data_IF_894888086521
#
_entry.id   IF_894888086521
#
_cell.length_a   1.000
_cell.length_b   1.000
_cell.length_c   1.000
_cell.angle_alpha   90.00
_cell.angle_beta   90.00
_cell.angle_gamma   90.00
#
_symmetry.space_group_name_H-M   'P 1'
#
loop_
_entity.id
_entity.type
_entity.pdbx_description
1 polymer ?
#
# COMPACT_ATOMS: atom_id res chain seq x y z
N UNK A 1 -26.75 16.35 -5.39
CA UNK A 1 -26.21 15.50 -6.21
C UNK A 1 -25.20 14.69 -5.76
N UNK A 2 -25.08 13.46 -6.02
CA UNK A 2 -24.05 12.12 -5.80
C UNK A 2 -22.47 12.62 -6.23
N UNK A 3 -21.88 12.68 -5.65
CA UNK A 3 -20.14 13.03 -5.70
C UNK A 3 -19.54 11.49 -6.13
N UNK A 4 -18.96 11.51 -6.55
CA UNK A 4 -18.07 10.04 -6.69
C UNK A 4 -16.15 10.29 -6.91
N UNK A 5 -15.65 9.77 -6.85
CA UNK A 5 -14.22 9.93 -7.59
C UNK A 5 -12.76 9.16 -7.05
N UNK A 6 -12.10 9.20 -8.01
CA UNK A 6 -11.05 8.59 -7.70
C UNK A 6 -9.87 9.51 -6.38
N UNK A 7 -9.44 9.07 -5.62
CA UNK A 7 -8.69 9.44 -4.94
C UNK A 7 -7.48 9.19 -4.56
N UNK A 8 -6.19 9.27 -5.33
CA UNK A 8 -5.07 8.46 -6.17
C UNK A 8 -3.90 9.15 -4.83
N UNK A 9 -3.49 7.95 -4.08
CA UNK A 9 -2.08 8.38 -2.78
C UNK A 9 -0.91 7.74 -3.51
N UNK A 10 0.04 8.71 -3.96
CA UNK A 10 1.51 8.69 -4.37
C UNK A 10 2.54 9.48 -3.30
N UNK A 11 3.74 8.58 -3.78
CA UNK A 11 4.73 9.36 -2.66
C UNK A 11 5.72 8.21 -2.49
N UNK A 12 7.07 8.98 -2.16
CA UNK A 12 8.27 7.93 -1.78
C UNK A 12 7.56 6.59 -0.36
N UNK A 13 8.31 5.23 -0.71
CA UNK A 13 8.74 4.48 0.20
C UNK A 13 8.56 5.34 1.73
N UNK A 14 7.80 4.79 2.82
CA UNK A 14 7.68 4.86 4.26
C UNK A 14 7.18 6.20 4.97
N UNK A 15 6.77 7.31 3.77
CA UNK A 15 6.03 8.24 4.04
C UNK A 15 4.92 8.20 4.62
N UNK A 16 4.08 6.98 4.90
CA UNK A 16 3.08 6.65 5.95
C UNK A 16 1.84 6.55 4.65
N UNK A 17 1.41 6.86 3.31
CA UNK A 17 0.61 6.29 2.86
C UNK A 17 -0.05 5.44 3.12
N UNK A 18 0.00 4.14 3.40
CA UNK A 18 -1.22 2.97 3.84
C UNK A 18 -1.54 3.56 4.96
N UNK A 19 -0.65 4.06 6.21
CA UNK A 19 -1.55 4.08 6.87
C UNK A 19 -2.44 5.19 7.04
N UNK A 20 -2.17 6.63 6.29
CA UNK A 20 -3.23 7.56 5.91
C UNK A 20 -4.45 6.67 4.65
N UNK A 21 -4.10 5.70 3.95
CA UNK A 21 -5.38 5.31 3.49
C UNK A 21 -6.13 5.10 4.25
N UNK A 22 -5.62 3.94 5.54
CA UNK A 22 -6.66 3.00 6.05
C UNK A 22 -7.51 4.16 7.22
N UNK A 23 -7.08 4.85 7.41
CA UNK A 23 -7.45 5.99 8.31
C UNK A 23 -8.42 6.39 7.55
N UNK A 24 -8.34 7.35 6.57
CA UNK A 24 -8.87 8.10 5.69
C UNK A 24 -10.62 7.25 5.10
N UNK A 25 -10.14 5.26 5.10
CA UNK A 25 -11.00 4.46 4.77
C UNK A 25 -12.21 4.03 5.67
N UNK A 26 -11.14 4.38 7.09
CA UNK A 26 -12.03 3.92 8.18
C UNK A 26 -11.97 1.85 8.76
N UNK A 27 -11.20 1.77 7.32
CA UNK A 27 -11.33 0.04 7.73
C UNK A 27 -9.41 -0.39 7.82
N UNK A 28 -9.02 -1.73 8.21
CA UNK A 28 -7.42 -2.21 7.99
C UNK A 28 -7.40 -2.74 6.12
N UNK A 29 -7.07 -1.83 5.21
CA UNK A 29 -7.20 -2.45 3.59
C UNK A 29 -5.56 -2.58 3.23
N UNK A 30 -5.09 -2.18 3.50
CA UNK A 30 -3.20 -1.66 3.26
C UNK A 30 -2.60 -2.66 4.37
N UNK A 31 -1.26 -3.29 4.34
CA UNK A 31 -0.48 -3.76 5.34
C UNK A 31 0.38 -2.38 5.11
N UNK A 32 0.78 -2.23 6.37
CA UNK A 32 1.88 -0.71 7.02
C UNK A 32 2.86 -0.77 7.91
N UNK A 33 3.87 -1.14 7.26
CA UNK A 33 5.51 -1.46 8.24
C UNK A 33 6.28 -0.46 7.87
N UNK A 34 7.34 -0.43 8.54
CA UNK A 34 8.09 0.56 8.76
C UNK A 34 9.14 0.38 7.15
N UNK A 35 9.56 -0.92 6.86
CA UNK A 35 9.72 -1.42 5.51
C UNK A 35 9.45 -0.83 4.19
N UNK A 36 10.58 -0.64 3.47
CA UNK A 36 9.66 -0.27 2.09
C UNK A 36 9.57 -1.69 1.33
N UNK A 37 8.91 -1.03 0.30
CA UNK A 37 8.17 -2.15 -0.40
C UNK A 37 6.80 -3.06 0.19
N UNK A 38 6.28 -2.32 1.59
CA UNK A 38 5.66 -2.73 2.06
C UNK A 38 4.20 -3.07 1.22
N UNK A 39 4.31 -2.17 0.51
CA UNK A 39 2.78 -2.33 -0.78
C UNK A 39 3.63 -2.41 -1.86
N UNK A 40 3.42 -3.37 -2.89
CA UNK A 40 3.40 -4.03 -3.87
C UNK A 40 2.55 -3.57 -5.14
N UNK A 41 1.03 -3.65 -4.61
CA UNK A 41 0.18 -3.59 -5.56
C UNK A 41 -0.84 -2.28 -5.53
N UNK A 42 -1.28 -1.96 -6.49
CA UNK A 42 -2.13 -0.88 -6.33
C UNK A 42 -3.51 -1.37 -5.60
N UNK A 43 -3.75 -0.76 -4.60
CA UNK A 43 -4.61 -1.57 -3.69
C UNK A 43 -6.15 -0.70 -3.56
N UNK A 44 -7.13 -0.58 -4.21
CA UNK A 44 -8.78 0.33 -4.06
C UNK A 44 -9.42 0.13 -2.27
N UNK A 45 -9.29 1.17 -1.88
CA UNK A 45 -10.78 0.98 -0.76
C UNK A 45 -11.69 2.19 -0.82
N UNK A 46 -12.76 2.01 -0.73
CA UNK A 46 -13.63 2.06 -1.22
C UNK A 46 -14.70 2.72 -0.04
N UNK A 47 -14.63 4.19 -0.11
CA UNK A 47 -15.74 4.56 1.15
C UNK A 47 -16.96 5.26 0.02
N UNK A 48 -18.45 4.26 0.31
CA UNK A 48 -19.39 4.73 0.59
C UNK A 48 -20.15 5.65 1.78
N UNK A 49 -20.93 6.65 1.19
CA UNK A 49 -21.91 7.04 2.17
C UNK A 49 -23.14 7.30 1.36
N UNK A 50 -24.56 7.58 1.41
CA UNK A 50 -25.65 8.12 0.77
C UNK A 50 -25.59 8.75 -0.46
N UNK A 51 -25.01 9.74 -0.11
CA UNK A 51 -24.58 10.65 -1.15
C UNK A 51 -23.35 10.90 -1.68
N UNK A 52 -21.77 10.54 -1.39
CA UNK A 52 -21.09 9.99 -1.81
C UNK A 52 -20.22 8.57 -1.78
N UNK A 53 -18.96 8.65 -2.53
CA UNK A 53 -18.41 7.54 -2.80
C UNK A 53 -17.36 7.86 -3.53
N UNK A 54 -16.06 7.41 -2.03
CA UNK A 54 -14.75 7.99 -2.47
C UNK A 54 -14.19 6.79 -2.76
N UNK A 55 -12.92 6.33 -4.16
CA UNK A 55 -12.02 5.52 -4.14
C UNK A 55 -10.58 6.09 -4.04
N UNK A 56 -10.31 5.52 -2.75
CA UNK A 56 -9.24 5.93 -2.51
C UNK A 56 -8.34 4.47 -3.25
N UNK A 57 -6.77 4.72 -3.24
CA UNK A 57 -5.77 4.17 -4.26
C UNK A 57 -4.30 4.06 -3.63
N UNK A 58 -4.27 3.19 -2.84
CA UNK A 58 -3.01 2.97 -2.32
C UNK A 58 -1.86 2.79 -3.16
N UNK A 59 -0.81 2.96 -3.53
CA UNK A 59 0.30 2.67 -4.63
C UNK A 59 1.59 2.34 -4.05
N UNK A 60 2.39 1.27 -4.78
CA UNK A 60 3.76 1.46 -4.54
C UNK A 60 4.38 2.28 -3.58
N UNK A 61 5.73 2.48 -2.76
CA UNK A 61 6.61 3.88 -3.01
C UNK A 61 7.17 3.85 -4.21
N UNK A 62 7.41 5.12 -4.80
CA UNK A 62 8.05 5.38 -6.02
C UNK A 62 9.85 5.15 -5.46
N UNK A 63 10.60 4.16 -6.18
CA UNK A 63 11.90 3.81 -6.42
C UNK A 63 12.38 3.80 -7.35
N UNK A 64 13.68 4.36 -7.43
CA UNK A 64 14.38 3.89 -9.34
C UNK A 64 14.69 2.58 -9.34
N UNK A 65 13.87 2.17 -10.08
CA UNK A 65 14.02 0.42 -10.30
C UNK A 65 15.53 0.07 -10.34
N UNK A 66 15.69 -1.17 -9.98
CA UNK A 66 16.87 -2.31 -10.46
C UNK A 66 16.45 -3.38 -11.04
N UNK A 67 15.01 -4.16 -10.78
CA UNK A 67 14.96 -5.24 -11.46
C UNK A 67 13.20 -5.07 -11.51
N UNK A 68 12.78 -6.16 -12.45
CA UNK A 68 11.67 -5.79 -13.11
C UNK A 68 10.40 -5.72 -11.79
N UNK A 69 10.44 -6.18 -11.07
CA UNK A 69 8.98 -6.25 -10.09
C UNK A 69 9.22 -4.95 -9.78
N UNK A 70 10.26 -4.06 -9.67
CA UNK A 70 10.38 -2.44 -8.79
C UNK A 70 9.81 -1.80 -10.00
N UNK A 71 9.97 -2.37 -11.21
CA UNK A 71 9.11 -1.52 -13.15
C UNK A 71 7.86 -1.62 -12.56
N UNK A 72 7.46 -2.71 -12.35
CA UNK A 72 5.92 -3.04 -12.21
C UNK A 72 5.53 -1.67 -10.93
N UNK A 73 5.83 -2.11 -10.10
CA UNK A 73 5.48 -1.51 -9.06
C UNK A 73 5.47 0.41 -8.93
N UNK A 74 7.01 0.72 -9.98
CA UNK A 74 6.54 2.03 -10.26
C UNK A 74 5.12 2.46 -11.49
N UNK A 75 5.20 1.30 -12.43
CA UNK A 75 3.85 1.48 -13.21
C UNK A 75 2.77 1.47 -12.47
N UNK A 76 2.74 0.93 -11.33
CA UNK A 76 1.13 0.93 -10.52
C UNK A 76 1.34 2.80 -10.15
N UNK A 77 1.99 3.17 -9.78
CA UNK A 77 2.70 4.45 -9.16
C UNK A 77 2.18 5.64 -10.55
N UNK A 78 2.67 5.17 -11.18
CA UNK A 78 2.74 5.65 -12.79
C UNK A 78 1.20 5.85 -13.32
N UNK A 79 0.24 4.70 -13.52
CA UNK A 79 -1.02 4.86 -13.94
C UNK A 79 -1.63 5.27 -12.68
N UNK A 80 -1.85 5.69 -11.65
CA UNK A 80 -2.55 6.37 -10.41
C UNK A 80 -2.15 7.94 -10.42
N UNK A 81 -1.80 8.44 -11.28
CA UNK A 81 -1.01 9.59 -12.13
C UNK A 81 -2.64 10.04 -13.09
N UNK A 82 -2.34 9.04 -13.92
CA UNK A 82 -3.51 9.26 -15.09
C UNK A 82 -5.14 9.05 -14.81
N UNK A 83 -5.51 8.42 -13.85
CA UNK A 83 -6.74 7.94 -13.74
C UNK A 83 -7.54 8.76 -12.20
N UNK A 84 -6.81 9.58 -11.56
CA UNK A 84 -6.92 10.48 -10.53
C UNK A 84 -8.20 11.71 -11.14
N UNK A 85 -9.15 11.94 -10.01
CA UNK A 85 -9.80 12.72 -9.85
C UNK A 85 -8.99 13.84 -8.85
N UNK A 86 -8.58 13.66 -7.86
CA UNK A 86 -7.65 13.92 -6.84
C UNK A 86 -6.47 13.37 -6.96
N UNK A 87 -5.30 13.98 -6.56
CA UNK A 87 -3.86 13.43 -6.06
C UNK A 87 -3.55 13.66 -4.72
N UNK A 88 -3.27 12.79 -4.40
CA UNK A 88 -2.65 13.44 -2.85
C UNK A 88 -0.95 12.45 -2.90
N UNK A 89 -0.54 13.96 -2.95
CA UNK A 89 1.31 13.40 -3.01
C UNK A 89 1.50 13.72 -1.73
N UNK A 90 2.01 12.30 -0.99
CA UNK A 90 2.27 12.21 0.35
C UNK A 90 4.22 12.05 0.21
N UNK A 91 4.74 13.04 1.20
CA UNK A 91 5.76 12.96 1.82
C UNK A 91 5.92 13.38 3.52
N UNK A 92 7.43 13.47 3.72
CA UNK A 92 7.36 13.29 5.50
C UNK A 92 8.84 14.50 5.59
N UNK A 93 8.36 14.64 6.77
CA UNK A 93 9.55 15.61 7.60
C UNK A 93 11.20 15.06 7.28
N UNK A 94 10.98 13.80 7.63
CA UNK A 94 12.38 13.63 7.50
C UNK A 94 13.38 13.15 5.60
N UNK A 95 12.29 12.77 5.14
CA UNK A 95 12.99 12.82 3.39
C UNK A 95 13.19 13.97 3.01
N UNK A 96 14.19 13.98 1.61
CA UNK A 96 14.65 15.02 1.03
C UNK A 96 13.66 15.61 -0.33
N UNK A 97 13.33 16.81 -0.39
CA UNK A 97 12.25 17.38 -1.18
C UNK A 97 13.19 17.18 -2.54
N UNK A 98 14.17 16.87 -3.20
CA UNK A 98 14.76 16.47 -4.25
C UNK A 98 15.05 14.70 -4.59
N UNK A 99 14.25 14.32 -3.77
CA UNK A 99 14.18 12.97 -3.96
C UNK A 99 13.26 11.99 -4.86
N UNK A 100 13.90 11.91 -6.02
CA UNK A 100 12.68 11.41 -7.31
C UNK A 100 12.07 12.48 -8.09
N UNK A 101 12.83 13.64 -8.21
CA UNK A 101 12.59 14.55 -9.02
C UNK A 101 11.74 13.94 -10.47
N UNK A 102 12.53 12.86 -11.33
CA UNK A 102 11.11 12.83 -12.23
C UNK A 102 9.94 12.18 -12.09
N UNK A 103 9.87 11.80 -11.20
CA UNK A 103 8.63 11.60 -10.70
C UNK A 103 7.44 12.88 -10.25
N UNK A 104 8.70 13.66 -9.62
CA UNK A 104 7.64 15.06 -9.28
C UNK A 104 7.89 16.00 -10.32
N UNK A 105 8.25 15.91 -11.33
CA UNK A 105 7.84 16.36 -12.43
C UNK A 105 6.73 16.02 -13.46
N UNK A 106 6.68 14.53 -12.57
CA UNK A 106 5.20 14.00 -13.42
C UNK A 106 3.84 14.43 -12.80
N UNK A 107 4.13 14.75 -11.55
CA UNK A 107 3.43 15.33 -10.48
C UNK A 107 3.21 16.57 -10.86
N UNK A 108 3.73 17.34 -10.97
CA UNK A 108 3.47 18.82 -11.51
C UNK A 108 2.92 19.11 -13.19
N UNK A 109 2.75 18.23 -13.79
CA UNK A 109 2.34 18.19 -14.76
C UNK A 109 0.38 17.65 -15.01
N UNK A 110 -0.03 17.17 -13.51
CA UNK A 110 -1.23 16.39 -13.53
C UNK A 110 -1.78 17.82 -13.53
N UNK A 111 -3.03 17.61 -13.95
CA UNK A 111 -4.37 18.54 -14.37
C UNK A 111 -5.40 18.37 -13.37
N UNK A 112 -5.36 17.48 -12.47
CA UNK A 112 -6.35 17.66 -10.82
C UNK A 112 -5.61 18.11 -10.07
N UNK A 113 -6.40 18.59 -8.84
CA UNK A 113 -6.17 18.96 -7.87
C UNK A 113 -5.00 18.02 -7.18
N UNK A 114 -3.98 18.72 -6.46
CA UNK A 114 -2.76 18.15 -5.89
C UNK A 114 -2.98 18.78 -4.93
N UNK A 115 -3.20 17.85 -3.67
CA UNK A 115 -3.40 18.20 -2.58
C UNK A 115 -2.03 17.46 -1.84
N UNK A 116 -0.81 18.23 -1.62
CA UNK A 116 0.62 17.87 -1.07
C UNK A 116 0.02 17.22 0.26
N UNK A 117 0.55 16.38 1.05
CA UNK A 117 0.50 16.12 2.53
C UNK A 117 1.98 16.00 2.76
N UNK A 118 2.54 16.72 3.73
CA UNK A 118 3.16 16.58 4.60
C UNK A 118 3.54 15.89 5.86
N UNK A 119 3.85 14.77 6.30
CA UNK A 119 3.38 13.48 7.37
C UNK A 119 4.51 13.67 8.16
N UNK A 120 3.99 13.06 9.28
CA UNK A 120 4.85 12.45 10.48
C UNK A 120 5.50 13.86 11.17
N UNK A 121 4.79 15.21 11.00
CA UNK A 121 4.68 16.52 11.61
C UNK A 121 5.13 15.94 13.27
N UNK A 122 4.76 15.24 13.81
CA UNK A 122 5.13 14.76 15.21
C UNK A 122 6.66 14.89 15.38
N UNK A 123 7.16 14.48 14.15
CA UNK A 123 8.69 14.37 14.88
C UNK A 123 9.54 15.66 14.25
N UNK A 124 8.89 16.66 14.02
CA UNK A 124 9.85 17.88 13.66
C UNK A 124 9.37 18.90 14.58
N UNK A 125 9.72 20.28 14.41
CA UNK A 125 9.60 21.05 15.21
C UNK A 125 8.77 22.15 14.30
N UNK A 126 7.97 23.69 14.46
CA UNK A 126 7.60 24.32 13.57
C UNK A 126 8.68 25.34 12.89
N UNK A 127 9.92 25.49 13.26
CA UNK A 127 10.57 26.00 12.44
C UNK A 127 10.79 25.18 10.99
N UNK A 128 11.40 24.06 11.39
CA UNK A 128 11.71 23.15 10.24
C UNK A 128 10.74 22.88 9.80
N UNK A 129 9.22 22.50 10.08
CA UNK A 129 7.92 22.56 9.20
C UNK A 129 7.90 23.75 8.10
N UNK A 130 7.88 24.45 8.78
CA UNK A 130 7.99 26.31 7.90
C UNK A 130 9.02 26.32 6.77
N UNK A 131 9.82 25.76 6.84
CA UNK A 131 10.97 25.98 6.04
C UNK A 131 10.71 25.06 4.85
N UNK A 132 10.13 23.72 5.40
CA UNK A 132 9.87 22.37 4.34
C UNK A 132 8.24 22.71 3.46
N UNK A 133 7.56 23.04 4.20
CA UNK A 133 6.39 23.71 3.46
C UNK A 133 7.25 24.87 2.33
N UNK A 134 7.70 25.73 2.72
CA UNK A 134 8.30 27.08 1.75
C UNK A 134 9.01 26.01 0.52
N UNK A 135 9.98 25.26 0.76
CA UNK A 135 10.56 24.11 -0.49
C UNK A 135 9.71 23.56 -1.07
N UNK A 136 8.59 22.73 -0.65
CA UNK A 136 7.78 22.13 -1.37
C UNK A 136 6.52 23.04 -1.86
N UNK A 137 6.15 24.36 -1.72
CA UNK A 137 5.81 25.45 -2.48
C UNK A 137 6.69 25.87 -3.31
N UNK A 138 7.89 25.94 -3.63
CA UNK A 138 8.60 26.38 -4.81
C UNK A 138 8.37 25.06 -5.83
N UNK A 139 8.40 23.59 -5.06
CA UNK A 139 8.74 22.69 -6.35
C UNK A 139 7.73 22.02 -6.82
N UNK A 140 6.39 22.51 -6.39
CA UNK A 140 5.22 22.18 -6.35
C UNK A 140 3.93 23.16 -6.10
N UNK A 141 3.62 24.61 -6.54
CA UNK A 141 3.55 25.58 -6.86
C UNK A 141 1.96 25.74 -6.96
N UNK A 142 1.75 24.66 -7.70
CA UNK A 142 -0.06 24.27 -7.83
C UNK A 142 -0.80 23.36 -6.53
N UNK A 143 -0.02 23.12 -5.99
CA UNK A 143 -0.35 21.80 -4.93
C UNK A 143 -0.74 22.54 -3.62
N UNK A 144 -2.16 22.41 -3.52
CA UNK A 144 -2.10 22.52 -2.16
C UNK A 144 -1.76 21.78 -0.90
N UNK A 145 -1.14 22.45 0.36
CA UNK A 145 -0.13 22.08 0.88
C UNK A 145 -0.79 21.87 2.93
N UNK A 146 -1.17 20.49 2.76
CA UNK A 146 -1.31 20.08 3.97
C UNK A 146 -0.51 19.35 5.09
N UNK A 147 0.23 20.16 6.53
CA UNK A 147 0.91 19.17 7.28
C UNK A 147 0.08 18.48 7.78
N UNK A 148 -0.29 16.83 8.61
CA UNK A 148 -0.64 16.05 8.90
C UNK A 148 0.27 15.33 9.73
N UNK A 149 0.10 14.93 10.68
CA UNK A 149 0.18 13.14 11.24
C UNK A 149 -0.45 12.09 11.07
N UNK A 150 -0.28 11.20 10.60
CA UNK A 150 -1.54 10.01 10.28
C UNK A 150 -1.64 9.11 11.45
N UNK A 151 -0.11 9.25 11.98
CA UNK A 151 -0.10 8.37 13.75
C UNK A 151 -1.30 8.81 14.58
N UNK A 152 -0.47 10.49 14.88
CA UNK A 152 -1.66 11.10 15.80
C UNK A 152 -2.72 11.59 15.44
N UNK A 153 -3.32 11.12 14.28
CA UNK A 153 -4.53 11.65 13.37
C UNK A 153 -4.77 13.42 13.36
N UNK A 154 -3.66 13.55 12.95
CA UNK A 154 -3.76 15.59 13.41
C UNK A 154 -3.51 15.50 11.74
N UNK A 155 -4.81 16.66 11.71
CA UNK A 155 -4.98 17.19 10.10
C UNK A 155 -5.30 16.46 9.35
N UNK A 156 -5.93 15.19 9.73
CA UNK A 156 -6.54 13.52 8.98
C UNK A 156 -8.03 14.02 8.32
N UNK A 157 -8.54 14.99 9.52
CA UNK A 157 -9.87 15.22 9.19
C UNK A 157 -10.42 16.35 8.06
N UNK A 158 -8.82 17.51 8.27
CA UNK A 158 -9.27 18.58 7.12
C UNK A 158 -8.62 18.10 5.87
N UNK A 159 -8.20 16.75 5.63
CA UNK A 159 -7.70 16.22 4.13
C UNK A 159 -8.85 15.67 4.06
N UNK A 160 -9.84 14.93 4.46
CA UNK A 160 -11.26 14.07 4.53
C UNK A 160 -11.69 15.42 3.79
N UNK A 161 -12.10 17.06 4.66
CA UNK A 161 -13.17 17.94 4.35
C UNK A 161 -12.56 18.48 2.25
N UNK A 162 -11.34 18.57 2.52
CA UNK A 162 -10.87 18.88 1.02
C UNK A 162 -10.91 17.76 0.43
N UNK A 163 -11.07 17.01 0.44
CA UNK A 163 -11.62 15.68 -1.06
C UNK A 163 -12.94 16.01 -0.91
N UNK A 164 -13.63 15.68 -0.04
CA UNK A 164 -15.28 15.98 -0.32
C UNK A 164 -15.81 17.72 -0.71
N UNK A 165 -15.03 18.33 -0.87
CA UNK A 165 -14.72 19.51 -2.06
C UNK A 165 -14.31 19.01 -2.73
N UNK A 166 -13.23 18.77 -3.14
CA UNK A 166 -12.71 18.31 -4.45
C UNK A 166 -13.80 17.31 -5.43
N UNK A 167 -14.28 16.59 -4.88
CA UNK A 167 -14.53 15.45 -5.53
C UNK A 167 -16.06 16.05 -6.53
N UNK A 168 -15.77 15.51 -7.80
CA UNK A 168 -16.61 15.56 -8.75
C UNK A 168 -18.33 15.05 -8.72
N UNK A 169 -19.28 15.96 -9.09
CA UNK A 169 -20.73 15.36 -9.50
C UNK A 169 -20.65 13.91 -10.41
N UNK A 170 -20.93 12.87 -9.66
CA UNK A 170 -20.77 11.54 -10.31
C UNK A 170 -21.47 10.74 -9.91
N UNK A 171 -22.03 9.61 -10.77
CA UNK A 171 -22.75 8.47 -10.07
C UNK A 171 -21.31 7.74 -9.16
N UNK A 172 -22.10 6.88 -8.91
CA UNK A 172 -21.27 5.54 -8.11
C UNK A 172 -20.08 4.54 -9.17
N UNK A 173 -19.33 4.33 -8.63
CA UNK A 173 -18.09 3.51 -10.12
C UNK A 173 -18.38 2.19 -9.45
N UNK A 174 -18.59 1.90 -8.18
CA UNK A 174 -19.06 1.16 -7.85
C UNK A 174 -19.85 0.14 -6.91
N UNK A 175 -20.48 -0.98 -6.61
CA UNK A 175 -21.46 -1.05 -5.84
C UNK A 175 -21.30 -1.01 -4.18
N UNK A 176 -22.25 -0.32 -3.53
CA UNK A 176 -22.61 0.19 -2.37
C UNK A 176 -21.97 -0.31 -1.34
N UNK A 177 -21.98 -1.85 -1.25
CA UNK A 177 -21.74 -2.77 0.05
C UNK A 177 -20.01 -3.31 -0.78
N UNK A 178 -19.57 -2.39 -2.01
CA UNK A 178 -18.33 -3.11 -2.02
C UNK A 178 -16.80 -2.03 -1.14
N UNK A 179 -15.99 -3.00 -0.95
CA UNK A 179 -15.32 -1.65 -0.02
C UNK A 179 -13.82 -1.95 -0.33
N UNK A 180 -13.54 -2.69 -1.58
CA UNK A 180 -12.41 -2.56 -1.92
C UNK A 180 -12.08 -3.48 -3.59
N UNK A 181 -11.13 -3.20 -4.07
CA UNK A 181 -11.31 -4.22 -5.47
C UNK A 181 -10.62 -5.38 -5.41
N UNK A 182 -9.87 -5.96 -4.47
CA UNK A 182 -9.17 -6.99 -4.04
C UNK A 182 -10.11 -7.91 -3.30
N UNK A 183 -9.71 -9.33 -3.95
CA UNK A 183 -10.56 -10.09 -3.40
C UNK A 183 -10.27 -10.97 -2.06
N UNK A 184 -11.06 -12.01 -1.15
CA UNK A 184 -10.33 -12.26 -0.02
C UNK A 184 -8.73 -13.19 -0.10
N UNK A 185 -8.55 -13.73 -1.08
CA UNK A 185 -7.25 -14.51 -1.34
C UNK A 185 -5.70 -13.47 -1.00
N UNK A 186 -6.12 -12.07 -1.74
CA UNK A 186 -5.02 -11.13 -1.97
C UNK A 186 -5.14 -10.47 -0.39
N UNK A 187 -5.71 -10.50 0.73
CA UNK A 187 -5.14 -10.42 2.02
C UNK A 187 -4.75 -11.41 2.65
N UNK A 188 -5.07 -12.27 2.35
CA UNK A 188 -4.04 -13.62 3.03
C UNK A 188 -2.68 -13.56 2.83
N UNK A 189 -2.31 -13.13 1.51
CA UNK A 189 -1.28 -13.10 1.23
C UNK A 189 0.08 -11.59 1.51
N UNK A 190 -1.01 -10.75 1.82
CA UNK A 190 -0.60 -9.32 2.35
C UNK A 190 -0.46 -9.65 4.02
N UNK A 191 -1.14 -10.42 4.61
CA UNK A 191 -0.87 -10.76 5.81
C UNK A 191 -0.16 -11.54 6.02
N UNK A 192 0.74 -12.54 5.09
CA UNK A 192 1.34 -13.48 5.85
C UNK A 192 2.65 -12.66 5.30
N UNK A 193 2.72 -11.62 4.21
CA UNK A 193 4.11 -10.92 4.01
C UNK A 193 4.16 -10.12 4.88
N UNK A 194 3.06 -9.96 5.57
CA UNK A 194 3.05 -8.60 6.57
C UNK A 194 3.94 -8.90 7.48
N UNK A 195 3.68 -10.29 7.85
CA UNK A 195 4.29 -11.01 8.97
C UNK A 195 5.93 -11.49 8.70
N UNK A 196 6.31 -11.84 7.44
CA UNK A 196 7.52 -11.55 6.69
C UNK A 196 8.38 -10.70 7.03
N UNK A 197 7.77 -9.54 6.68
CA UNK A 197 8.24 -8.36 6.61
C UNK A 197 8.56 -7.64 8.05
N UNK A 198 7.93 -8.10 8.96
CA UNK A 198 8.14 -7.69 10.62
C UNK A 198 8.93 -8.92 11.42
N UNK A 199 9.16 -10.07 10.87
CA UNK A 199 10.28 -10.96 11.61
C UNK A 199 11.44 -11.20 10.66
N UNK A 200 11.78 -10.85 9.85
CA UNK A 200 12.88 -11.34 8.93
C UNK A 200 13.84 -9.68 8.43
N UNK A 201 14.77 -9.59 8.23
CA UNK A 201 15.75 -8.63 7.66
C UNK A 201 16.41 -9.26 6.69
N UNK A 202 17.04 -7.93 6.63
CA UNK A 202 18.41 -7.67 5.40
C UNK A 202 17.14 -7.91 3.62
N UNK A 203 17.94 -8.98 2.72
CA UNK A 203 17.06 -8.85 1.66
C UNK A 203 15.81 -9.63 1.52
N UNK A 204 15.52 -10.74 2.71
CA UNK A 204 14.56 -11.52 2.65
C UNK A 204 13.09 -11.23 2.53
N UNK A 205 12.86 -9.61 3.37
CA UNK A 205 11.36 -9.56 2.91
C UNK A 205 11.52 -9.06 1.32
N UNK A 206 11.87 -8.73 0.65
CA UNK A 206 12.32 -8.14 -0.42
C UNK A 206 12.24 -9.58 -1.30
N UNK A 207 12.91 -10.55 -1.17
CA UNK A 207 12.99 -11.60 -2.01
C UNK A 207 11.68 -12.88 -1.97
N UNK A 208 10.96 -12.11 -1.08
CA UNK A 208 9.31 -13.41 -0.53
C UNK A 208 8.39 -12.91 -1.52
N UNK A 209 7.61 -13.81 -2.21
CA UNK A 209 6.44 -13.50 -3.06
C UNK A 209 5.63 -14.95 -2.09
N UNK A 210 4.06 -14.27 -1.68
CA UNK A 210 3.36 -15.12 -1.50
C UNK A 210 1.77 -15.16 -2.04
N UNK A 211 1.56 -16.97 -2.18
CA UNK A 211 0.79 -17.32 -3.43
C UNK A 211 -0.50 -18.28 -2.68
N UNK A 212 -1.63 -17.62 -2.40
CA UNK A 212 -2.92 -18.53 -1.38
C UNK A 212 -3.41 -19.85 -3.02
N UNK A 213 -2.56 -20.90 -2.91
CA UNK A 213 -2.91 -22.12 -3.77
C UNK A 213 -4.40 -22.64 -3.10
N UNK A 214 -4.97 -22.77 -2.25
CA UNK A 214 -5.76 -23.39 -1.70
C UNK A 214 -6.95 -22.06 -0.39
N UNK A 215 -7.92 -22.07 -0.90
CA UNK A 215 -8.47 -20.64 -0.10
C UNK A 215 -10.22 -21.89 0.04
N UNK A 216 -10.80 -22.30 0.97
CA UNK A 216 -11.97 -23.08 1.41
C UNK A 216 -12.45 -22.39 2.30
N UNK A 217 -13.64 -21.90 2.28
CA UNK A 217 -14.32 -21.08 3.15
C UNK A 217 -16.11 -22.22 3.27
N UNK A 218 -16.06 -21.95 4.60
CA UNK A 218 -17.72 -23.08 5.08
C UNK A 218 -18.02 -21.47 6.03
N UNK A 219 -19.20 -21.84 6.70
CA UNK A 219 -19.69 -21.25 7.78
C UNK A 219 -19.04 -20.61 8.70
N UNK A 220 -18.27 -21.50 9.51
CA UNK A 220 -17.30 -21.46 10.19
C UNK A 220 -15.95 -21.06 10.22
N UNK A 221 -15.40 -21.45 9.55
CA UNK A 221 -13.88 -21.74 9.41
C UNK A 221 -13.71 -21.35 7.85
N UNK A 222 -12.46 -21.27 7.69
CA UNK A 222 -11.36 -20.99 7.32
C UNK A 222 -9.95 -21.95 6.41
N UNK A 223 -10.24 -22.53 5.66
CA UNK A 223 -8.85 -23.61 4.96
C UNK A 223 -7.90 -22.99 4.65
N UNK A 224 -6.67 -22.95 4.30
CA UNK A 224 -5.65 -21.87 3.56
C UNK A 224 -4.36 -22.70 2.96
N UNK A 225 -4.17 -23.44 2.10
CA UNK A 225 -3.18 -23.37 1.98
C UNK A 225 -2.09 -22.11 1.33
N UNK A 226 -0.79 -22.28 1.70
CA UNK A 226 -0.24 -20.92 1.12
C UNK A 226 1.09 -21.12 0.59
N UNK A 227 1.72 -20.51 -0.39
CA UNK A 227 2.94 -20.85 -0.77
C UNK A 227 3.92 -19.58 -0.51
N UNK A 228 5.00 -19.62 -0.14
CA UNK A 228 5.79 -18.59 0.23
C UNK A 228 7.49 -18.56 -0.56
N UNK A 229 6.99 -18.22 -1.95
CA UNK A 229 8.47 -18.08 -3.16
C UNK A 229 9.39 -17.23 -2.49
N UNK A 230 10.47 -17.68 -2.99
CA UNK A 230 12.03 -17.45 -2.87
C UNK A 230 12.64 -17.75 -3.72
N UNK A 231 13.84 -16.90 -3.95
CA UNK A 231 14.96 -16.75 -5.34
C UNK A 231 15.75 -18.26 -4.85
N UNK A 232 16.17 -18.06 -4.09
CA UNK A 232 17.67 -19.45 -3.38
C UNK A 232 17.25 -19.95 -2.39
N UNK A 233 17.68 -21.67 -2.22
CA UNK A 233 17.96 -22.17 -1.18
C UNK A 233 18.38 -21.88 0.13
N UNK A 234 19.53 -20.67 0.32
CA UNK A 234 19.67 -20.19 1.52
C UNK A 234 18.41 -19.73 2.09
N UNK A 235 18.01 -18.95 1.55
CA UNK A 235 16.34 -18.22 1.61
C UNK A 235 15.64 -18.87 2.08
N UNK A 236 15.32 -19.66 1.40
CA UNK A 236 14.28 -20.88 2.01
C UNK A 236 14.62 -21.51 3.28
N UNK A 237 16.00 -21.94 3.36
CA UNK A 237 16.41 -22.18 4.84
C UNK A 237 16.28 -21.09 6.42
N UNK A 238 16.40 -19.73 5.57
CA UNK A 238 16.35 -18.44 6.87
C UNK A 238 14.92 -18.36 6.80
N UNK A 239 14.16 -18.50 5.96
CA UNK A 239 12.76 -18.74 6.15
C UNK A 239 12.06 -19.68 6.80
N UNK A 240 12.56 -21.18 6.85
CA UNK A 240 11.95 -22.25 8.00
C UNK A 240 12.09 -21.92 8.96
N UNK A 241 13.64 -21.56 9.09
CA UNK A 241 14.30 -21.01 10.35
C UNK A 241 15.00 -23.15 10.95
N UNK A 242 15.76 -23.07 12.10
CA UNK A 242 15.68 -24.23 12.80
C UNK A 242 14.40 -24.87 13.09
N UNK A 243 14.50 -26.31 12.87
CA UNK A 243 13.10 -27.27 13.21
C UNK A 243 11.98 -26.78 12.95
N UNK A 244 11.98 -25.63 11.24
CA UNK A 244 10.78 -24.93 11.39
C UNK A 244 10.32 -23.54 12.49
N UNK A 245 11.29 -23.53 12.90
CA UNK A 245 10.33 -22.48 14.30
C UNK A 245 9.81 -21.10 13.86
N UNK A 246 10.94 -20.39 12.60
CA UNK A 246 10.89 -19.10 12.65
C UNK A 246 9.47 -19.17 11.49
N UNK A 247 9.19 -20.51 10.36
CA UNK A 247 8.15 -20.10 9.48
C UNK A 247 6.63 -20.23 10.19
N UNK A 248 7.37 -21.66 11.49
CA UNK A 248 5.80 -21.49 12.44
C UNK A 248 5.31 -20.33 13.56
N UNK A 249 6.43 -19.23 13.85
CA UNK A 249 5.96 -18.19 14.23
C UNK A 249 5.26 -17.04 13.44
N UNK A 250 5.72 -17.47 11.96
CA UNK A 250 4.79 -16.07 10.92
C UNK A 250 3.52 -16.45 10.69
N UNK A 251 3.21 -18.24 10.33
CA UNK A 251 2.32 -18.51 10.30
C UNK A 251 0.87 -18.54 11.37
N UNK A 252 1.77 -18.57 12.49
CA UNK A 252 0.78 -18.66 14.32
C UNK A 252 0.52 -16.86 13.98
N UNK A 253 1.46 -15.96 14.08
CA UNK A 253 0.75 -14.77 14.15
C UNK A 253 0.20 -13.83 13.10
N UNK A 254 0.58 -14.53 11.69
CA UNK A 254 -1.09 -14.52 10.23
C UNK A 254 -2.58 -15.10 10.54
N UNK A 255 -1.99 -16.44 11.11
CA UNK A 255 -3.05 -16.83 11.29
C UNK A 255 -4.23 -16.07 12.46
N UNK A 256 -3.96 -15.39 13.37
CA UNK A 256 -4.51 -14.73 14.62
C UNK A 256 -5.01 -13.17 13.82
N UNK A 257 -3.70 -12.74 12.81
CA UNK A 257 -4.35 -11.59 12.06
C UNK A 257 -6.12 -12.04 11.62
N UNK A 258 -5.70 -13.26 10.98
CA UNK A 258 -6.51 -13.90 9.41
C UNK A 258 -7.86 -13.92 10.26
N UNK A 259 -7.46 -14.23 11.73
CA UNK A 259 -9.07 -15.36 12.28
C UNK A 259 -9.36 -13.36 13.05
N UNK A 260 -9.45 -12.74 13.66
CA UNK A 260 -9.20 -11.07 13.56
C UNK A 260 -9.94 -10.49 12.62
N UNK A 261 -9.70 -10.69 10.61
CA UNK A 261 -9.97 -9.77 9.73
C UNK A 261 -11.16 -10.93 9.18
N UNK A 262 -11.37 -11.90 9.20
CA UNK A 262 -12.04 -12.82 8.65
C UNK A 262 -13.60 -13.07 9.42
N UNK A 263 -13.24 -12.81 11.17
CA UNK A 263 -14.27 -13.20 12.11
C UNK A 263 -14.62 -14.90 11.99
N UNK A 264 -13.51 -15.49 11.77
CA UNK A 264 -14.09 -16.95 11.77
C UNK A 264 -12.24 -17.32 11.65
N UNK A 265 -12.64 -19.05 12.25
CA UNK A 265 -11.98 -19.95 12.34
C UNK A 265 -10.93 -20.07 11.55
N UNK A 266 -9.65 -20.23 11.50
CA UNK A 266 -8.46 -20.18 10.39
C UNK A 266 -7.88 -21.11 10.43
N UNK A 267 -7.60 -22.18 9.66
CA UNK A 267 -6.37 -23.37 9.54
C UNK A 267 -5.59 -22.84 8.39
N UNK A 268 -4.48 -22.79 8.45
CA UNK A 268 -3.13 -21.42 7.81
C UNK A 268 -2.06 -23.05 7.60
N UNK A 269 -1.56 -23.37 6.78
CA UNK A 269 -0.98 -24.52 5.91
C UNK A 269 0.19 -23.56 5.11
N UNK A 270 1.31 -23.42 5.60
CA UNK A 270 2.36 -22.51 4.52
C UNK A 270 3.64 -23.62 3.93
N UNK A 271 3.76 -23.22 3.24
CA UNK A 271 5.05 -23.52 2.30
C UNK A 271 6.18 -22.96 1.73
N UNK A 272 7.49 -23.56 1.44
CA UNK A 272 8.66 -22.86 0.86
C UNK A 272 8.70 -23.00 -0.47
N UNK A 273 8.79 -22.66 -1.19
CA UNK A 273 9.42 -23.07 -2.50
C UNK A 273 10.30 -22.18 -2.96
N UNK A 274 11.26 -22.32 -3.70
CA UNK A 274 12.44 -22.20 -4.67
C UNK A 274 11.91 -21.80 -6.22
N UNK A 275 11.93 -20.30 -6.05
CA UNK A 275 11.35 -19.79 -7.67
C UNK A 275 12.45 -18.71 -8.57
N UNK A 276 13.34 -19.32 -8.80
CA UNK A 276 15.33 -18.57 -9.14
C UNK A 276 14.47 -17.46 -9.98
N UNK A 277 15.10 -15.98 -9.64
CA UNK A 277 15.05 -15.16 -9.98
C UNK A 277 13.54 -14.51 -10.13
N UNK A 278 12.77 -14.99 -9.81
CA UNK A 278 11.07 -14.65 -9.85
C UNK A 278 11.20 -12.81 -10.28
N UNK A 279 11.88 -12.39 -9.42
CA UNK A 279 11.72 -10.89 -9.62
C UNK A 279 12.10 -10.54 -10.50
N UNK A 280 12.41 -11.33 -11.87
CA UNK A 280 13.30 -10.53 -12.61
C UNK A 280 12.33 -11.68 -14.06
N UNK A 281 11.42 -12.07 -13.67
CA UNK A 281 10.91 -12.88 -14.82
C UNK A 281 9.44 -12.19 -14.60
N UNK A 282 9.58 -12.03 -16.52
CA UNK A 282 7.77 -11.46 -16.55
C UNK A 282 6.98 -12.45 -16.61
N UNK A 283 7.17 -13.81 -17.13
CA UNK A 283 5.93 -14.82 -16.88
C UNK A 283 5.92 -15.05 -15.43
N UNK A 284 6.91 -14.89 -14.22
CA UNK A 284 6.38 -14.95 -12.91
C UNK A 284 5.69 -13.61 -12.37
N UNK A 285 6.18 -12.65 -12.53
CA UNK A 285 5.64 -11.61 -12.35
C UNK A 285 4.01 -11.37 -13.20
N UNK A 286 3.66 -11.77 -14.45
CA UNK A 286 2.24 -11.97 -14.59
C UNK A 286 1.86 -13.15 -13.81
N UNK A 287 2.59 -14.22 -13.93
CA UNK A 287 1.19 -15.19 -12.60
C UNK A 287 1.25 -14.49 -11.52
N UNK A 288 2.26 -13.70 -10.80
CA UNK A 288 2.22 -13.33 -9.52
C UNK A 288 1.20 -12.09 -9.95
N UNK A 289 0.50 -11.64 -10.63
CA UNK A 289 -0.07 -10.27 -10.68
C UNK A 289 0.16 -9.02 -10.28
N UNK A 290 1.80 -8.96 -11.12
CA UNK A 290 2.46 -7.87 -11.38
C UNK A 290 2.16 -7.03 -12.87
N UNK A 291 1.71 -7.40 -13.71
CA UNK A 291 1.63 -6.82 -14.74
C UNK A 291 -0.17 -6.21 -15.14
N UNK A 292 0.48 -4.86 -15.14
CA UNK A 292 -1.11 -4.27 -15.55
C UNK A 292 -1.63 -4.91 -16.87
N UNK A 293 -2.94 -5.37 -17.31
CA UNK A 293 -3.40 -5.73 -18.74
C UNK A 293 -3.88 -4.60 -19.24
#
# INVERSE_FOLDING_TARGET
MHKAGFVNIVGNPNVGKSTLMNLLVGERISIATFKSQTTRHRIMGILNTDDMQIVFSDTPGVVKPNYKLQESMLNFSESALVDADILLYVTDVVEKTDKNADFIEKVRNVKVPVLLLINKIDLTNQEDLVRLVEAWHEQLPQAEIIPISATSKFNVDTVMKRIKELLPDSPPYFGKDQWTDKPARFFVTEIIREKILLYYDKEIPYSVEVVVEQFKEDAKSIHINAVIYVERESQKGIIIGKQGRALKKVATEARKTLEHFFQKSIYLETFVKVDKDWRSSDKELKNFGYQMD
#
